data_IF_453249711129
#
_entry.id   IF_453249711129
#
_cell.length_a   1.000
_cell.length_b   1.000
_cell.length_c   1.000
_cell.angle_alpha   90.00
_cell.angle_beta   90.00
_cell.angle_gamma   90.00
#
_symmetry.space_group_name_H-M   'P 1'
#
loop_
_entity.id
_entity.type
_entity.pdbx_description
1 polymer ?
#
# COMPACT_ATOMS: atom_id res chain seq x y z
N UNK A 1 -0.81 -17.47 -3.86
CA UNK A 1 -1.90 -16.64 -4.72
C UNK A 1 -1.64 -16.22 -5.96
N UNK A 2 -3.06 -15.65 -6.67
CA UNK A 2 -2.60 -15.42 -7.89
C UNK A 2 -2.61 -13.69 -8.26
N UNK A 3 -2.09 -13.09 -8.49
CA UNK A 3 -1.74 -11.90 -8.70
C UNK A 3 -2.54 -10.60 -9.13
N UNK A 4 -3.50 -11.24 -9.68
CA UNK A 4 -4.90 -10.27 -9.29
C UNK A 4 -5.67 -10.63 -8.42
N UNK A 5 -5.75 -11.84 -7.69
CA UNK A 5 -6.48 -11.69 -6.27
C UNK A 5 -5.82 -11.24 -5.29
N UNK A 6 -4.40 -10.95 -4.96
CA UNK A 6 -3.53 -9.97 -4.43
C UNK A 6 -3.35 -8.58 -4.49
N UNK A 7 -3.51 -8.11 -5.87
CA UNK A 7 -3.86 -6.96 -5.84
C UNK A 7 -5.12 -6.24 -5.82
N UNK A 8 -5.95 -7.40 -6.35
CA UNK A 8 -7.94 -6.38 -5.39
C UNK A 8 -7.79 -6.69 -4.02
N UNK A 9 -7.37 -7.53 -3.23
CA UNK A 9 -7.33 -7.78 -1.65
C UNK A 9 -6.37 -6.40 -1.71
N UNK A 10 -5.53 -5.86 -2.01
CA UNK A 10 -4.60 -4.96 -0.92
C UNK A 10 -5.31 -3.71 -1.54
N UNK A 11 -5.76 -3.50 -2.67
CA UNK A 11 -6.40 -2.49 -3.23
C UNK A 11 -7.33 -2.35 -2.62
N UNK A 12 -8.35 -2.86 -2.10
CA UNK A 12 -9.60 -2.96 -1.23
C UNK A 12 -9.44 -2.50 0.80
N UNK A 13 -8.22 -3.09 1.09
CA UNK A 13 -7.51 -3.39 2.01
C UNK A 13 -7.35 -1.82 2.52
N UNK A 14 -6.44 -0.62 1.97
CA UNK A 14 -6.60 0.31 1.79
C UNK A 14 -8.08 1.41 1.87
N UNK A 15 -9.08 1.17 0.90
CA UNK A 15 -10.16 1.65 0.93
C UNK A 15 -10.44 3.08 2.67
N UNK A 16 -10.71 4.08 2.34
CA UNK A 16 -11.03 4.92 1.27
C UNK A 16 -9.27 5.44 0.44
N UNK A 17 -8.59 5.46 0.94
CA UNK A 17 -7.75 5.61 0.64
C UNK A 17 -7.31 5.34 -1.33
N UNK A 18 -6.71 6.03 -2.27
CA UNK A 18 -6.27 5.89 -3.64
C UNK A 18 -4.78 5.40 -3.51
N UNK A 19 -5.09 3.55 -3.24
CA UNK A 19 -4.45 2.54 -3.60
C UNK A 19 -4.38 2.10 -4.78
N UNK A 20 -2.87 1.90 -5.61
CA UNK A 20 -2.69 1.34 -6.54
C UNK A 20 -1.81 0.19 -6.59
N UNK A 21 -1.71 -1.05 -6.67
CA UNK A 21 -0.79 -2.03 -7.05
C UNK A 21 -0.54 -2.61 -8.36
N UNK A 22 0.24 -3.10 -8.51
CA UNK A 22 1.00 -3.71 -9.89
C UNK A 22 1.89 -4.55 -9.52
N UNK A 23 1.55 -5.88 -10.11
CA UNK A 23 2.96 -6.76 -10.13
C UNK A 23 3.74 -6.63 -11.28
N UNK A 24 4.99 -6.53 -10.76
CA UNK A 24 6.26 -6.35 -12.24
C UNK A 24 6.31 -7.48 -12.99
N UNK A 25 7.23 -7.42 -14.19
CA UNK A 25 7.61 -8.79 -14.94
C UNK A 25 8.46 -9.56 -13.97
N UNK A 26 9.36 -8.73 -13.41
CA UNK A 26 10.18 -9.30 -11.88
C UNK A 26 9.40 -10.59 -10.96
N UNK A 27 7.87 -10.53 -11.22
CA UNK A 27 7.02 -10.77 -9.86
C UNK A 27 7.22 -10.63 -8.56
N UNK A 28 7.36 -8.96 -8.90
CA UNK A 28 7.47 -7.81 -7.61
C UNK A 28 6.33 -7.21 -7.42
N UNK A 29 5.66 -7.02 -6.35
CA UNK A 29 5.14 -6.06 -6.18
C UNK A 29 5.33 -4.48 -5.74
N UNK A 30 4.43 -3.52 -6.45
CA UNK A 30 4.84 -2.28 -6.79
C UNK A 30 3.35 -1.70 -6.02
N UNK A 31 3.06 -0.83 -5.11
CA UNK A 31 2.45 -0.42 -4.75
C UNK A 31 2.47 1.32 -4.10
N UNK A 32 1.51 2.05 -4.68
CA UNK A 32 1.36 3.34 -3.95
C UNK A 32 0.11 3.59 -3.25
N UNK A 33 -0.05 4.12 -2.08
CA UNK A 33 -1.35 5.00 -1.66
C UNK A 33 -0.63 6.36 -1.80
N UNK A 34 -2.23 7.35 -2.10
CA UNK A 34 -2.31 8.31 -2.01
C UNK A 34 -3.41 9.24 -1.44
N UNK A 35 -3.42 10.31 -1.37
CA UNK A 35 -4.27 11.08 -0.19
C UNK A 35 -5.73 11.24 -1.58
N UNK A 36 -7.00 10.91 -1.32
CA UNK A 36 -7.83 11.07 -2.00
C UNK A 36 -8.11 12.61 -2.28
N UNK A 37 -7.99 13.57 -1.38
CA UNK A 37 -8.03 14.73 -1.07
C UNK A 37 -7.70 15.72 -2.30
N UNK A 38 -6.48 15.27 -2.13
CA UNK A 38 -5.05 16.27 -2.88
C UNK A 38 -4.50 15.08 -3.77
N UNK A 39 -4.19 14.28 -3.79
CA UNK A 39 -3.82 12.93 -4.41
C UNK A 39 -2.22 13.22 -4.22
N UNK A 40 -1.92 13.65 -2.96
CA UNK A 40 -0.18 13.34 -2.34
C UNK A 40 -0.04 11.81 -2.19
N UNK A 41 1.04 11.84 -2.40
CA UNK A 41 1.72 10.37 -2.16
C UNK A 41 2.00 9.75 -1.38
N UNK A 42 1.36 9.15 0.23
CA UNK A 42 1.03 9.11 1.38
C UNK A 42 2.70 7.83 1.52
N UNK A 43 2.37 6.70 1.08
CA UNK A 43 3.16 5.70 0.61
C UNK A 43 3.41 4.85 -0.22
N UNK A 44 4.79 4.78 -0.49
CA UNK A 44 5.33 4.14 -2.10
C UNK A 44 6.03 2.73 -1.77
N UNK A 45 5.90 1.49 -2.00
CA UNK A 45 6.31 0.52 -2.09
C UNK A 45 6.86 -0.16 -3.50
N UNK A 46 8.31 -0.20 -3.60
CA UNK A 46 9.15 -0.93 -4.66
C UNK A 46 9.27 -2.10 -4.75
N UNK A 47 9.48 -3.08 -5.52
CA UNK A 47 10.27 -4.63 -5.69
C UNK A 47 9.71 -5.29 -4.38
N UNK A 48 8.70 -5.35 -4.00
CA UNK A 48 8.44 -6.39 -2.66
C UNK A 48 8.65 -7.70 -3.52
N UNK A 49 8.90 -8.75 -3.09
CA UNK A 49 8.74 -10.09 -3.92
C UNK A 49 7.51 -10.56 -3.21
N UNK A 50 6.60 -10.94 -4.82
CA UNK A 50 5.24 -11.56 -4.15
C UNK A 50 5.30 -13.20 -3.93
N UNK A 51 6.36 -13.42 -3.99
CA UNK A 51 6.50 -15.06 -2.93
C UNK A 51 6.19 -14.83 -1.47
N UNK A 52 6.65 -13.09 -1.09
CA UNK A 52 6.72 -12.92 0.58
C UNK A 52 5.37 -12.54 1.07
N UNK A 53 4.29 -12.63 0.10
CA UNK A 53 2.55 -12.25 0.36
C UNK A 53 2.20 -13.74 0.04
N UNK A 54 2.65 -14.66 -0.04
CA UNK A 54 1.64 -16.14 -0.63
C UNK A 54 1.28 -16.71 0.10
N UNK A 55 0.70 -16.07 1.25
CA UNK A 55 -0.23 -17.07 2.49
C UNK A 55 -0.97 -15.82 3.03
N UNK A 56 -2.44 -15.60 3.50
CA UNK A 56 -2.89 -15.02 3.94
C UNK A 56 -2.65 -13.93 5.20
N UNK A 57 -1.69 -15.17 5.82
CA UNK A 57 -1.31 -14.32 7.34
C UNK A 57 -0.25 -13.19 6.99
N UNK A 58 0.63 -13.67 5.96
CA UNK A 58 1.35 -12.73 5.25
C UNK A 58 1.26 -11.58 4.76
N UNK A 59 -0.38 -11.44 3.93
CA UNK A 59 -0.47 -10.58 3.41
C UNK A 59 -1.08 -9.24 4.22
N UNK A 60 -1.83 -10.09 5.35
CA UNK A 60 -2.23 -9.59 6.62
C UNK A 60 -1.27 -9.00 7.55
N UNK A 61 -0.05 -9.35 7.74
CA UNK A 61 0.99 -8.84 8.70
C UNK A 61 1.43 -7.54 7.61
N UNK A 62 1.29 -7.76 6.70
CA UNK A 62 2.15 -6.85 6.15
C UNK A 62 1.02 -5.63 5.70
N UNK A 63 -0.13 -5.94 5.31
CA UNK A 63 -1.42 -5.22 5.43
C UNK A 63 -1.24 -3.98 7.26
N UNK A 64 -1.13 -4.76 7.60
CA UNK A 64 -1.38 -4.12 9.42
C UNK A 64 -0.05 -3.07 9.33
N UNK A 65 1.26 -3.39 9.06
CA UNK A 65 2.30 -2.82 8.84
C UNK A 65 2.51 -1.53 8.21
N UNK A 66 1.53 -1.23 7.06
CA UNK A 66 1.44 -0.58 5.86
C UNK A 66 0.26 0.17 6.59
N UNK A 67 -0.74 0.32 7.36
CA UNK A 67 -1.90 1.09 8.12
C UNK A 67 -0.94 2.02 9.27
N UNK A 68 -0.19 0.93 9.52
CA UNK A 68 0.93 1.67 10.99
C UNK A 68 1.59 2.99 10.27
N UNK A 69 2.69 2.41 9.38
CA UNK A 69 3.17 3.27 8.56
C UNK A 69 2.46 4.79 7.93
N UNK A 70 1.16 4.06 7.14
CA UNK A 70 0.20 5.13 6.76
C UNK A 70 -0.67 6.18 7.89
N UNK A 71 -0.67 5.98 9.12
CA UNK A 71 -1.34 6.36 10.06
C UNK A 71 -0.52 7.26 10.48
N UNK A 72 1.31 7.07 10.70
CA UNK A 72 1.95 7.87 11.18
C UNK A 72 2.81 8.96 10.19
N UNK A 73 2.63 8.70 8.55
CA UNK A 73 2.30 9.45 7.78
C UNK A 73 1.49 10.43 7.44
N UNK A 74 0.13 10.23 7.71
CA UNK A 74 -0.19 11.09 7.52
C UNK A 74 -0.89 12.01 9.00
N UNK A 75 -0.58 11.26 10.30
CA UNK A 75 -0.50 12.52 11.63
C UNK A 75 1.05 13.61 11.57
N UNK A 76 2.35 13.08 10.39
CA UNK A 76 2.80 13.86 10.28
C UNK A 76 2.55 14.97 9.50
N UNK A 77 1.79 14.31 8.39
CA UNK A 77 0.98 15.20 7.20
C UNK A 77 0.26 16.53 7.55
N UNK A 78 0.03 16.00 8.67
CA UNK A 78 -1.15 17.11 9.81
C UNK A 78 -0.33 18.27 10.45
N UNK A 79 0.80 18.15 10.31
CA UNK A 79 1.57 18.95 11.14
C UNK A 79 2.91 19.85 10.23
N UNK A 80 1.86 19.80 8.50
CA UNK A 80 2.14 20.86 8.00
C UNK A 80 1.80 22.28 8.39
N UNK A 81 2.09 22.90 9.46
CA UNK A 81 1.35 24.06 9.12
C UNK A 81 1.83 25.21 7.70
N UNK A 82 1.15 25.85 6.84
CA UNK A 82 1.03 26.26 5.51
C UNK A 82 2.51 26.30 4.78
N UNK A 83 3.34 25.94 3.44
CA UNK A 83 3.52 26.80 2.72
C UNK A 83 3.29 27.81 2.32
#
# INVERSE_FOLDING_TARGET
MPAGELVRQLEAAFLPWLCRCQITHEDALVMRISDPANGDVLLQILGKPRASLSTTADLQRFVLQLRQELHEQVRLGEIRPGA
#
